data_IF_983208832837
#
_entry.id   IF_983208832837
#
_cell.length_a   1.000
_cell.length_b   1.000
_cell.length_c   1.000
_cell.angle_alpha   90.00
_cell.angle_beta   90.00
_cell.angle_gamma   90.00
#
_symmetry.space_group_name_H-M   'P 1'
#
loop_
_entity.id
_entity.type
_entity.pdbx_description
1 polymer ?
#
# COMPACT_ATOMS: atom_id res chain seq x y z
N UNK A 1 29.67 -25.39 53.50
CA UNK A 1 29.89 -26.75 52.46
C UNK A 1 28.70 -27.67 51.93
N UNK A 2 27.73 -27.71 52.84
CA UNK A 2 26.90 -28.43 52.34
C UNK A 2 25.51 -27.87 51.65
N UNK A 3 25.27 -26.72 51.51
CA UNK A 3 24.66 -25.99 50.47
C UNK A 3 25.33 -25.47 48.95
N UNK A 4 26.35 -26.09 48.50
CA UNK A 4 26.83 -25.81 47.30
C UNK A 4 26.18 -27.24 46.74
N UNK A 5 26.38 -28.58 47.22
CA UNK A 5 26.27 -29.66 46.93
C UNK A 5 24.63 -29.73 46.63
N UNK A 6 23.77 -29.15 47.16
CA UNK A 6 21.91 -29.38 46.78
C UNK A 6 22.14 -28.62 45.61
N UNK A 7 22.60 -27.18 45.38
CA UNK A 7 22.45 -26.83 44.15
C UNK A 7 22.75 -27.28 42.98
N UNK A 8 24.15 -27.63 42.88
CA UNK A 8 24.69 -28.47 41.93
C UNK A 8 23.91 -30.15 41.73
N UNK A 9 22.69 -30.59 42.84
CA UNK A 9 21.97 -31.93 42.54
C UNK A 9 20.94 -31.16 41.68
N UNK A 10 20.01 -30.62 41.99
CA UNK A 10 19.08 -30.25 41.79
C UNK A 10 18.75 -29.30 39.84
N UNK A 11 20.17 -29.01 39.85
CA UNK A 11 19.99 -28.90 38.43
C UNK A 11 20.03 -29.35 37.22
N UNK A 12 20.93 -31.18 37.70
CA UNK A 12 20.99 -32.02 36.56
C UNK A 12 19.65 -32.50 36.74
N UNK A 13 18.30 -32.66 37.15
CA UNK A 13 17.21 -33.15 37.44
C UNK A 13 16.60 -32.40 35.99
N UNK A 14 16.51 -31.17 36.36
CA UNK A 14 16.38 -30.66 35.42
C UNK A 14 16.64 -29.95 33.63
N UNK A 15 17.59 -30.42 33.56
CA UNK A 15 17.77 -30.95 31.78
C UNK A 15 18.11 -32.04 31.98
N UNK A 16 17.05 -33.57 32.21
CA UNK A 16 16.88 -34.81 31.66
C UNK A 16 15.30 -34.21 31.28
N UNK A 17 14.27 -33.90 31.99
CA UNK A 17 13.72 -33.26 31.85
C UNK A 17 12.98 -32.14 30.61
N UNK A 18 13.63 -31.56 30.34
CA UNK A 18 13.78 -30.17 29.24
C UNK A 18 14.03 -31.24 27.99
N UNK A 19 15.10 -32.22 28.21
CA UNK A 19 15.21 -33.10 26.88
C UNK A 19 14.27 -33.76 26.28
N UNK A 20 13.88 -34.24 27.44
CA UNK A 20 12.34 -35.28 26.78
C UNK A 20 10.99 -34.83 26.22
N UNK A 21 10.93 -33.34 26.97
CA UNK A 21 9.73 -32.72 25.93
C UNK A 21 10.37 -32.47 24.79
N UNK A 22 11.91 -32.10 24.08
CA UNK A 22 11.67 -31.85 22.76
C UNK A 22 11.71 -33.17 21.93
N UNK A 23 12.00 -34.08 22.60
CA UNK A 23 11.69 -35.44 21.88
C UNK A 23 10.21 -35.94 21.76
N UNK A 24 9.40 -35.06 22.26
CA UNK A 24 7.90 -35.73 21.96
C UNK A 24 7.39 -34.90 21.14
N UNK A 25 7.72 -33.50 20.44
CA UNK A 25 7.57 -32.67 19.67
C UNK A 25 8.01 -33.08 18.31
N UNK A 26 7.79 -34.25 18.16
CA UNK A 26 8.36 -34.59 16.72
C UNK A 26 7.09 -33.75 15.15
N UNK A 27 5.63 -34.04 15.32
CA UNK A 27 4.77 -33.78 14.78
C UNK A 27 4.59 -32.76 14.86
N UNK A 28 5.37 -31.09 15.20
CA UNK A 28 4.95 -29.68 15.24
C UNK A 28 6.35 -29.41 14.60
N UNK A 29 7.14 -30.26 14.85
CA UNK A 29 8.45 -29.89 13.96
C UNK A 29 8.44 -30.54 12.52
N UNK A 30 7.46 -31.65 12.42
CA UNK A 30 7.43 -31.85 10.81
C UNK A 30 6.39 -30.81 10.13
N UNK A 31 5.13 -30.66 11.04
CA UNK A 31 3.80 -29.22 10.85
C UNK A 31 4.58 -28.35 10.08
N UNK A 32 5.67 -27.77 10.94
CA UNK A 32 6.26 -26.79 10.54
C UNK A 32 6.99 -26.29 9.51
N UNK A 33 7.65 -27.82 9.25
CA UNK A 33 8.77 -27.97 8.11
C UNK A 33 7.87 -28.09 6.72
N UNK A 34 6.46 -28.95 6.90
CA UNK A 34 5.63 -28.89 6.10
C UNK A 34 5.42 -27.67 5.50
N UNK A 35 4.79 -26.63 6.03
CA UNK A 35 4.35 -25.60 6.09
C UNK A 35 5.41 -24.43 5.32
N UNK A 36 6.57 -25.00 5.88
CA UNK A 36 8.17 -23.86 5.40
C UNK A 36 8.01 -24.52 4.03
N UNK A 37 8.87 -26.11 3.38
CA UNK A 37 8.77 -26.48 2.73
C UNK A 37 7.92 -26.55 1.36
N UNK A 38 6.81 -26.32 1.82
CA UNK A 38 5.58 -26.68 0.43
C UNK A 38 5.18 -25.28 0.52
N UNK A 39 5.34 -24.18 1.12
CA UNK A 39 4.31 -22.97 1.45
C UNK A 39 3.17 -23.27 0.72
N UNK A 40 2.59 -23.85 2.34
CA UNK A 40 0.98 -24.40 1.55
C UNK A 40 0.12 -23.29 2.05
N UNK A 41 0.52 -21.76 2.49
CA UNK A 41 -0.39 -21.14 2.64
C UNK A 41 -0.37 -20.40 1.27
N UNK A 42 0.42 -19.90 0.36
CA UNK A 42 0.37 -19.73 -1.06
C UNK A 42 -0.35 -20.62 -2.12
N UNK A 43 0.07 -21.73 -1.83
CA UNK A 43 -0.50 -22.52 -2.71
C UNK A 43 -2.00 -23.13 -2.94
N UNK A 44 -2.57 -23.23 -1.26
CA UNK A 44 -3.80 -23.28 -1.50
C UNK A 44 -4.47 -22.48 -1.54
N UNK A 45 -4.65 -21.22 -1.35
CA UNK A 45 -5.47 -20.02 -2.32
C UNK A 45 -5.16 -19.82 -3.15
N UNK A 46 -4.05 -20.37 -3.88
CA UNK A 46 -3.98 -20.12 -5.18
C UNK A 46 -4.14 -20.82 -6.58
N UNK A 47 -4.54 -21.92 -6.05
CA UNK A 47 -4.98 -23.38 -6.43
C UNK A 47 -6.60 -22.82 -6.42
N UNK A 48 -6.86 -22.59 -5.10
CA UNK A 48 -8.76 -21.73 -5.30
C UNK A 48 -8.85 -20.87 -6.28
N UNK A 49 -8.56 -20.17 -6.22
CA UNK A 49 -8.95 -18.96 -7.54
C UNK A 49 -8.34 -19.65 -8.93
N UNK A 50 -7.29 -20.20 -9.23
CA UNK A 50 -7.63 -21.19 -10.67
C UNK A 50 -8.44 -22.20 -10.42
N UNK A 51 -9.12 -22.28 -10.00
CA UNK A 51 -10.77 -23.31 -10.28
C UNK A 51 -11.98 -22.04 -10.25
N UNK A 52 -11.82 -21.23 -9.60
CA UNK A 52 -12.91 -20.07 -9.32
C UNK A 52 -12.96 -19.50 -11.26
N UNK A 53 -14.51 -19.05 -11.43
CA UNK A 53 -14.83 -18.81 -12.28
C UNK A 53 -13.99 -17.45 -12.49
N UNK A 54 -13.44 -16.89 -13.61
CA UNK A 54 -13.04 -15.46 -13.91
C UNK A 54 -13.59 -14.87 -14.16
N UNK A 55 -14.01 -13.55 -13.45
CA UNK A 55 -14.58 -12.01 -13.64
C UNK A 55 -14.72 -11.51 -14.40
N UNK A 56 -14.46 -11.94 -15.94
CA UNK A 56 -13.60 -10.87 -16.93
C UNK A 56 -14.59 -10.55 -17.75
N UNK A 57 -15.31 -9.05 -18.29
CA UNK A 57 -15.93 -9.02 -19.35
C UNK A 57 -15.53 -8.56 -20.56
N UNK A 58 -15.99 -9.47 -21.74
CA UNK A 58 -15.37 -9.28 -22.83
C UNK A 58 -15.77 -8.18 -23.94
N UNK A 59 -14.23 -7.12 -23.22
CA UNK A 59 -14.16 -5.76 -24.21
C UNK A 59 -13.88 -5.96 -25.57
N UNK A 60 -13.96 -5.70 -26.76
CA UNK A 60 -15.07 -3.94 -26.89
C UNK A 60 -17.04 -4.20 -26.46
N UNK A 61 -17.01 -5.85 -26.73
CA UNK A 61 -18.42 -5.81 -26.69
C UNK A 61 -19.13 -5.63 -25.75
N UNK A 62 -18.86 -5.64 -24.43
CA UNK A 62 -19.64 -5.59 -23.27
C UNK A 62 -18.89 -4.23 -22.20
N UNK A 63 -19.31 -3.36 -21.65
CA UNK A 63 -18.86 -2.13 -20.94
C UNK A 63 -19.40 -2.97 -20.09
N UNK A 64 -18.27 -2.10 -19.01
CA UNK A 64 -18.80 -2.14 -17.40
C UNK A 64 -19.93 -0.81 -17.32
N UNK A 65 -20.68 -1.05 -16.03
CA UNK A 65 -21.63 -0.21 -15.58
C UNK A 65 -21.13 1.30 -15.44
N UNK A 66 -20.83 2.25 -16.00
CA UNK A 66 -20.80 3.49 -15.89
C UNK A 66 -21.95 4.16 -15.06
N UNK A 67 -21.40 5.16 -13.74
CA UNK A 67 -22.53 6.26 -13.07
C UNK A 67 -22.36 7.06 -13.62
N UNK A 68 -23.67 8.10 -13.60
CA UNK A 68 -24.01 9.05 -14.08
C UNK A 68 -23.13 10.24 -13.96
N UNK A 69 -22.53 10.11 -13.01
CA UNK A 69 -21.08 10.91 -12.66
C UNK A 69 -19.87 10.90 -12.68
N UNK A 70 -19.86 9.65 -13.57
CA UNK A 70 -18.02 9.38 -14.23
C UNK A 70 -17.72 10.76 -14.65
N UNK A 71 -16.64 10.52 -14.77
CA UNK A 71 -15.42 11.95 -15.26
C UNK A 71 -14.88 11.12 -16.16
N UNK A 72 -15.41 11.38 -17.06
CA UNK A 72 -14.89 10.73 -18.77
C UNK A 72 -13.93 12.05 -19.67
N UNK A 73 -14.31 12.05 -20.89
CA UNK A 73 -13.81 13.60 -21.64
C UNK A 73 -14.58 14.85 -21.67
N UNK A 74 -13.43 16.00 -21.07
CA UNK A 74 -14.14 17.21 -21.27
C UNK A 74 -14.69 17.74 -22.52
N UNK A 75 -16.35 18.06 -22.32
CA UNK A 75 -16.66 18.79 -23.91
C UNK A 75 -17.36 19.74 -22.94
N UNK A 76 -16.88 21.19 -24.41
CA UNK A 76 -17.46 22.43 -23.79
C UNK A 76 -19.52 22.24 -24.29
N UNK A 77 -20.09 22.09 -23.67
CA UNK A 77 -21.41 22.38 -23.85
C UNK A 77 -22.24 23.44 -24.57
N UNK A 78 -22.78 23.48 -25.59
CA UNK A 78 -23.74 24.73 -26.41
C UNK A 78 -24.88 24.95 -25.52
N UNK A 79 -25.56 26.15 -25.85
CA UNK A 79 -26.84 26.41 -25.39
C UNK A 79 -27.97 25.68 -26.77
N UNK A 80 -29.29 25.81 -26.38
CA UNK A 80 -30.09 25.34 -28.15
C UNK A 80 -29.96 26.44 -29.25
N UNK A 81 -29.49 27.69 -28.48
CA UNK A 81 -29.58 28.76 -29.26
C UNK A 81 -28.15 28.58 -30.29
N UNK A 82 -27.14 27.22 -29.66
CA UNK A 82 -25.68 27.34 -30.71
C UNK A 82 -25.17 28.13 -30.15
N UNK A 83 -24.97 29.10 -29.26
CA UNK A 83 -24.01 29.76 -28.42
C UNK A 83 -23.43 28.82 -27.34
N UNK A 84 -21.91 28.83 -26.94
CA UNK A 84 -21.16 28.45 -26.36
C UNK A 84 -22.00 29.24 -24.71
N UNK A 85 -21.69 27.95 -23.74
CA UNK A 85 -21.22 28.67 -22.23
C UNK A 85 -20.28 28.92 -21.82
N UNK A 86 -19.09 28.57 -22.58
CA UNK A 86 -17.83 29.99 -21.87
C UNK A 86 -17.99 31.21 -22.13
N UNK A 87 -18.35 32.11 -21.19
CA UNK A 87 -17.80 33.01 -21.39
C UNK A 87 -16.54 33.58 -20.60
N UNK A 88 -15.72 32.67 -21.28
CA UNK A 88 -14.18 33.07 -20.87
C UNK A 88 -13.67 33.95 -19.01
N UNK A 89 -14.20 32.76 -18.84
CA UNK A 89 -14.41 33.87 -17.08
C UNK A 89 -12.93 33.42 -16.18
N UNK A 90 -11.95 32.30 -16.91
CA UNK A 90 -11.23 31.71 -16.32
C UNK A 90 -10.92 30.37 -14.94
N UNK A 91 -12.45 31.11 -14.73
CA UNK A 91 -12.65 29.94 -13.24
C UNK A 91 -11.57 28.44 -13.33
N UNK A 92 -12.05 27.71 -14.65
CA UNK A 92 -11.60 26.32 -14.55
C UNK A 92 -10.52 26.54 -14.71
N UNK A 93 -9.96 27.55 -14.90
CA UNK A 93 -7.87 27.16 -14.70
C UNK A 93 -7.81 27.36 -13.39
N UNK A 94 -8.13 28.32 -12.79
CA UNK A 94 -7.79 28.85 -11.07
C UNK A 94 -8.68 27.49 -10.13
N UNK A 95 -9.36 26.57 -10.54
CA UNK A 95 -9.72 25.84 -9.99
C UNK A 95 -9.21 24.50 -10.19
N UNK A 96 -8.62 23.96 -11.25
CA UNK A 96 -7.47 23.43 -11.97
C UNK A 96 -6.61 22.72 -10.76
N UNK A 97 -6.75 21.59 -9.76
CA UNK A 97 -5.74 21.55 -8.78
C UNK A 97 -4.40 21.39 -9.39
N UNK A 98 -3.80 21.20 -10.48
CA UNK A 98 -2.66 21.18 -11.21
C UNK A 98 -1.96 22.56 -11.49
N UNK A 99 -2.54 23.25 -11.66
CA UNK A 99 -1.59 24.82 -11.55
C UNK A 99 -1.80 25.84 -10.62
N UNK A 100 -2.55 24.89 -9.53
CA UNK A 100 -2.05 26.05 -8.10
C UNK A 100 -0.87 26.01 -7.35
N UNK A 101 0.08 24.83 -7.58
CA UNK A 101 1.23 25.38 -6.64
C UNK A 101 1.87 25.88 -7.15
N UNK A 102 2.23 25.37 -8.73
CA UNK A 102 3.43 26.41 -9.69
C UNK A 102 2.99 27.74 -9.52
N UNK A 103 2.11 29.04 -9.76
CA UNK A 103 1.79 30.41 -9.35
C UNK A 103 2.64 30.46 -8.24
N UNK A 104 2.29 29.77 -6.75
CA UNK A 104 2.87 29.83 -5.40
C UNK A 104 4.42 30.03 -5.34
N UNK A 105 5.06 29.10 -6.25
CA UNK A 105 6.57 28.99 -6.34
C UNK A 105 6.86 29.85 -7.41
N UNK A 106 6.46 30.16 -8.25
CA UNK A 106 7.23 31.40 -9.10
C UNK A 106 7.32 32.81 -8.10
N UNK A 107 5.97 32.93 -7.76
CA UNK A 107 6.37 34.00 -6.51
C UNK A 107 7.08 34.19 -5.82
N UNK A 108 7.32 33.03 -4.96
CA UNK A 108 8.09 33.14 -3.62
C UNK A 108 9.74 32.84 -3.96
N UNK A 109 10.37 32.11 -4.92
CA UNK A 109 11.78 31.95 -5.41
C UNK A 109 12.26 33.21 -5.65
N UNK A 110 11.60 34.09 -6.06
CA UNK A 110 12.75 35.44 -6.27
C UNK A 110 12.48 36.14 -4.80
N UNK A 111 11.66 36.11 -4.31
CA UNK A 111 11.90 36.65 -2.77
C UNK A 111 12.79 36.27 -1.47
N UNK A 112 13.16 34.81 -1.96
CA UNK A 112 14.07 33.55 -1.41
C UNK A 112 15.75 34.36 -1.82
N UNK A 113 15.83 34.47 -3.19
CA UNK A 113 17.07 34.92 -3.93
C UNK A 113 17.54 36.05 -4.04
N UNK A 114 16.53 37.43 -3.69
CA UNK A 114 16.85 38.76 -2.84
C UNK A 114 17.54 38.65 -1.62
N UNK A 115 16.71 38.00 -1.05
CA UNK A 115 17.03 38.12 0.68
C UNK A 115 18.49 37.31 1.53
N UNK A 116 18.45 36.29 0.02
CA UNK A 116 19.85 35.32 0.26
C UNK A 116 21.12 36.23 -0.23
N UNK A 117 20.77 36.97 -1.56
CA UNK A 117 21.75 38.03 -1.62
C UNK A 117 22.01 39.49 -0.48
N UNK A 118 21.33 39.28 -0.39
CA UNK A 118 21.38 40.68 0.87
C UNK A 118 21.88 40.22 2.26
N UNK A 119 21.73 39.13 2.20
CA UNK A 119 22.58 38.62 3.90
C UNK A 119 23.91 38.12 3.58
N UNK A 120 23.73 37.99 2.26
CA UNK A 120 25.50 37.12 2.06
C UNK A 120 26.20 38.62 1.63
N UNK A 121 25.52 39.53 1.33
CA UNK A 121 26.15 40.87 1.33
C UNK A 121 26.75 42.24 2.51
N UNK A 122 25.86 41.45 3.35
CA UNK A 122 26.30 42.31 4.83
C UNK A 122 27.01 41.23 5.57
#
# INVERSE_FOLDING_TARGET
MLMKKKKIMSLRSIDLEVILSISKDWSSVFDRTINTLFLTEMVMPTLKYFFEPKVTINYPFEKGSLSPRFRGEHALRRYPTREERCIACKLCEAISIQNTPILSFNLIIPLFSVLFLYLTMR
#
